data_IF_592836729882
#
_entry.id   IF_592836729882
#
_cell.length_a   1.000
_cell.length_b   1.000
_cell.length_c   1.000
_cell.angle_alpha   90.00
_cell.angle_beta   90.00
_cell.angle_gamma   90.00
#
_symmetry.space_group_name_H-M   'P 1'
#
loop_
_entity.id
_entity.type
_entity.pdbx_description
1 polymer ?
#
# COMPACT_ATOMS: atom_id res chain seq x y z
N UNK A 1 5.22 3.93 -13.78
CA UNK A 1 4.39 2.88 -13.02
C UNK A 1 4.42 2.39 -11.67
N UNK A 2 3.83 1.84 -10.92
CA UNK A 2 4.27 1.35 -9.43
C UNK A 2 3.81 -0.22 -9.48
N UNK A 3 3.75 -0.84 -8.72
CA UNK A 3 3.45 -2.07 -8.25
C UNK A 3 2.52 -1.53 -6.75
N UNK A 4 1.27 -1.81 -7.02
CA UNK A 4 0.32 -1.37 -6.00
C UNK A 4 -0.57 -2.40 -5.06
N UNK A 5 -0.25 -2.15 -3.88
CA UNK A 5 -1.09 -2.95 -2.96
C UNK A 5 -2.12 -1.89 -2.11
N UNK A 6 -3.48 -2.69 -2.00
CA UNK A 6 -4.22 -1.56 -1.61
C UNK A 6 -5.17 -2.27 -0.34
N UNK A 7 -5.25 -1.17 0.56
CA UNK A 7 -5.89 -1.80 1.76
C UNK A 7 -7.16 -1.21 2.23
N UNK A 8 -8.70 -1.51 2.22
CA UNK A 8 -9.63 -1.05 2.81
C UNK A 8 -10.43 -1.31 3.96
N UNK A 9 -11.42 -0.51 4.34
CA UNK A 9 -12.49 -0.85 5.39
C UNK A 9 -13.62 -1.44 4.60
N UNK A 10 -13.04 -2.60 5.00
CA UNK A 10 -14.26 -4.07 4.90
C UNK A 10 -15.77 -3.64 5.74
N UNK A 11 -16.69 -3.23 5.12
CA UNK A 11 -18.32 -3.26 6.30
C UNK A 11 -18.43 -4.68 6.61
N UNK A 12 -18.72 -4.42 7.71
CA UNK A 12 -19.13 -5.68 8.66
C UNK A 12 -20.55 -6.49 7.52
N UNK A 13 -20.02 -7.98 6.98
CA UNK A 13 -21.08 -8.23 6.27
C UNK A 13 -20.83 -8.44 4.61
N UNK A 14 -20.14 -7.48 4.30
CA UNK A 14 -19.10 -7.51 2.48
C UNK A 14 -17.96 -8.09 2.58
N UNK A 15 -17.64 -8.92 1.63
CA UNK A 15 -16.37 -9.12 0.98
C UNK A 15 -15.33 -7.54 0.47
N UNK A 16 -14.31 -7.85 0.23
CA UNK A 16 -13.69 -6.94 0.05
C UNK A 16 -13.98 -6.79 -1.40
N UNK A 17 -14.17 -7.63 -2.49
CA UNK A 17 -14.45 -7.06 -3.84
C UNK A 17 -15.62 -6.42 -3.73
N UNK A 18 -16.71 -6.63 -2.96
CA UNK A 18 -18.19 -5.99 -2.61
C UNK A 18 -17.80 -4.40 -2.33
N UNK A 19 -16.76 -4.78 -1.16
CA UNK A 19 -16.25 -2.85 -0.95
C UNK A 19 -15.45 -2.32 -2.26
N UNK A 20 -14.84 -2.72 -2.54
CA UNK A 20 -14.31 -2.37 -4.31
C UNK A 20 -15.74 -1.90 -5.05
N UNK A 21 -16.06 -2.82 -5.13
CA UNK A 21 -17.45 -2.63 -6.42
C UNK A 21 -17.85 -1.20 -6.01
N UNK A 22 -18.38 -1.09 -4.23
CA UNK A 22 -18.75 0.08 -3.88
C UNK A 22 -18.38 1.56 -4.06
N UNK A 23 -16.49 1.51 -3.82
CA UNK A 23 -15.94 2.98 -4.04
C UNK A 23 -15.90 2.89 -5.50
N UNK A 24 -15.94 2.07 -6.42
CA UNK A 24 -15.59 2.26 -7.93
C UNK A 24 -16.97 2.81 -8.00
N UNK A 25 -18.10 2.37 -7.97
CA UNK A 25 -19.44 3.03 -8.53
C UNK A 25 -19.71 4.00 -8.04
N UNK A 26 -19.10 4.96 -6.76
CA UNK A 26 -19.33 6.34 -6.66
C UNK A 26 -17.88 7.16 -7.41
N UNK A 27 -16.99 6.25 -7.86
CA UNK A 27 -16.06 7.48 -8.64
C UNK A 27 -16.39 7.88 -10.06
N UNK A 28 -16.62 9.11 -9.70
CA UNK A 28 -16.57 9.74 -10.91
C UNK A 28 -14.90 11.10 -10.94
N UNK A 29 -14.83 10.24 -12.38
CA UNK A 29 -13.64 10.85 -13.12
C UNK A 29 -13.24 12.46 -12.94
N UNK A 30 -14.78 13.14 -13.23
CA UNK A 30 -14.82 14.69 -13.22
C UNK A 30 -14.76 15.28 -12.06
N UNK A 31 -14.86 14.44 -11.02
CA UNK A 31 -15.29 15.18 -10.07
C UNK A 31 -14.02 15.65 -9.48
N UNK A 32 -13.86 17.17 -8.85
CA UNK A 32 -13.11 17.32 -7.60
C UNK A 32 -12.45 16.11 -6.77
N UNK A 33 -11.28 16.12 -6.80
CA UNK A 33 -10.90 15.04 -5.03
C UNK A 33 -11.13 15.66 -3.74
N UNK A 34 -12.20 14.79 -3.43
CA UNK A 34 -12.19 15.62 -1.76
C UNK A 34 -11.23 15.74 -0.95
N UNK A 35 -11.02 17.16 -0.15
CA UNK A 35 -9.80 16.96 0.67
C UNK A 35 -9.52 15.87 1.96
N UNK A 36 -8.49 15.61 1.99
CA UNK A 36 -8.77 14.72 3.00
C UNK A 36 -8.82 15.15 4.44
N UNK A 37 -10.11 14.06 4.97
CA UNK A 37 -11.11 14.34 6.32
C UNK A 37 -11.03 13.36 7.17
N UNK A 38 -10.32 13.34 7.86
CA UNK A 38 -9.91 12.42 8.92
C UNK A 38 -10.79 12.69 10.24
N UNK A 39 -11.11 11.29 10.28
CA UNK A 39 -11.62 11.65 12.27
C UNK A 39 -10.59 11.44 13.25
N UNK A 40 -10.94 11.91 14.40
CA UNK A 40 -10.20 11.87 15.24
C UNK A 40 -9.60 10.36 15.55
N UNK A 41 -10.44 9.43 14.94
CA UNK A 41 -10.02 7.74 15.53
C UNK A 41 -8.99 7.88 14.01
N UNK A 42 -9.11 7.90 12.92
CA UNK A 42 -8.68 7.69 11.71
C UNK A 42 -6.79 8.10 12.31
N UNK A 43 -6.93 9.74 12.68
CA UNK A 43 -5.55 10.29 13.03
C UNK A 43 -4.72 9.57 13.84
N UNK A 44 -5.42 8.76 14.84
CA UNK A 44 -4.87 8.42 15.81
C UNK A 44 -4.41 6.57 15.26
N UNK A 45 -5.23 6.42 14.61
CA UNK A 45 -4.60 5.15 13.87
C UNK A 45 -3.19 5.24 12.87
N UNK A 46 -3.72 6.32 11.91
CA UNK A 46 -1.75 7.32 11.22
C UNK A 46 -1.08 7.42 12.30
N UNK A 47 -1.15 7.69 13.52
CA UNK A 47 -0.29 7.86 14.75
C UNK A 47 0.70 6.86 15.07
N UNK A 48 -0.33 5.86 15.50
CA UNK A 48 0.11 4.38 15.60
C UNK A 48 0.71 3.71 14.74
N UNK A 49 0.48 3.34 13.17
CA UNK A 49 0.71 3.13 11.94
C UNK A 49 2.67 3.43 12.23
N UNK A 50 2.11 4.78 11.91
CA UNK A 50 3.72 5.42 11.64
C UNK A 50 4.97 5.47 13.19
N UNK A 51 4.70 5.55 14.35
CA UNK A 51 5.28 4.94 15.23
C UNK A 51 5.75 3.32 14.86
N UNK A 52 4.86 2.66 14.72
CA UNK A 52 4.91 1.24 14.56
C UNK A 52 6.00 1.14 13.39
N UNK A 53 5.42 1.70 12.49
CA UNK A 53 6.61 1.40 10.89
C UNK A 53 7.98 1.73 11.30
N UNK A 54 7.92 3.06 11.93
CA UNK A 54 9.64 3.59 12.24
C UNK A 54 10.48 2.86 13.25
N UNK A 55 9.50 2.06 14.47
CA UNK A 55 10.12 1.05 15.54
C UNK A 55 10.13 -0.33 14.75
N UNK A 56 9.60 -0.86 13.60
CA UNK A 56 9.81 -2.21 13.80
C UNK A 56 10.15 -2.41 12.30
N UNK A 57 10.47 -1.39 11.39
CA UNK A 57 11.02 -1.52 10.01
C UNK A 57 12.43 -0.33 9.75
N UNK A 58 11.71 0.87 10.31
CA UNK A 58 13.55 1.65 10.59
C UNK A 58 13.18 2.87 10.05
N UNK A 59 13.86 3.66 9.66
CA UNK A 59 13.89 5.08 9.11
C UNK A 59 12.52 5.64 8.39
N UNK A 60 11.99 6.15 8.54
CA UNK A 60 10.76 7.36 7.44
C UNK A 60 10.80 8.65 7.10
N UNK A 61 10.40 8.50 6.28
CA UNK A 61 9.88 10.36 5.85
C UNK A 61 8.77 10.03 5.87
N UNK A 62 7.58 11.35 6.69
CA UNK A 62 6.14 10.99 5.99
C UNK A 62 6.00 12.57 6.11
N UNK A 63 4.61 12.79 5.32
CA UNK A 63 4.51 14.39 4.97
C UNK A 63 2.75 14.25 5.11
N UNK A 64 1.64 14.97 5.10
CA UNK A 64 0.09 15.11 5.05
C UNK A 64 0.52 16.10 3.69
N UNK A 65 0.02 15.41 2.56
CA UNK A 65 -0.79 15.95 1.45
C UNK A 65 -2.25 16.28 1.59
N UNK A 66 -2.99 16.88 0.41
CA UNK A 66 -4.22 17.49 0.55
C UNK A 66 -5.09 16.17 0.53
N UNK A 67 -4.80 14.86 0.20
CA UNK A 67 -5.42 13.80 0.08
C UNK A 67 -5.48 12.70 0.82
N UNK A 68 -4.04 13.02 1.15
CA UNK A 68 -3.24 11.49 1.87
C UNK A 68 -2.57 12.04 3.28
N UNK A 69 -2.32 11.17 4.32
CA UNK A 69 -1.38 10.89 4.67
C UNK A 69 0.21 10.02 4.47
N UNK A 70 1.00 10.39 3.83
CA UNK A 70 2.26 9.69 3.24
C UNK A 70 3.22 9.61 4.24
N UNK A 71 3.75 8.28 4.51
CA UNK A 71 4.94 7.63 5.05
C UNK A 71 5.90 6.96 3.49
N UNK A 72 7.44 7.29 3.46
CA UNK A 72 8.21 6.49 2.65
C UNK A 72 9.12 5.90 3.40
N UNK A 73 9.45 4.76 2.93
CA UNK A 73 11.01 3.82 3.57
C UNK A 73 12.29 4.71 3.35
N UNK A 74 13.06 4.89 4.02
CA UNK A 74 14.60 5.48 3.78
C UNK A 74 15.58 4.34 3.40
N UNK A 75 16.07 4.37 2.60
CA UNK A 75 17.24 3.28 2.57
C UNK A 75 17.11 1.71 2.06
N UNK A 76 18.20 0.51 1.98
CA UNK A 76 17.78 -0.09 1.83
C UNK A 76 17.07 -1.25 2.37
N UNK A 77 15.69 -2.07 1.48
CA UNK A 77 15.80 -2.66 0.76
C UNK A 77 15.81 -1.56 -0.83
N UNK A 78 14.55 -0.45 -0.29
CA UNK A 78 14.50 0.58 -1.46
C UNK A 78 13.15 1.52 -0.48
N UNK A 79 12.46 2.09 -1.61
CA UNK A 79 11.38 2.92 -1.48
C UNK A 79 10.47 1.99 -1.49
N UNK A 80 9.21 2.09 -0.03
CA UNK A 80 7.92 1.70 -0.66
C UNK A 80 7.17 2.96 0.34
N UNK A 81 6.18 3.47 -0.42
CA UNK A 81 4.91 4.54 -0.34
C UNK A 81 4.09 3.68 0.35
N UNK A 82 3.29 4.43 1.27
CA UNK A 82 2.31 4.36 1.62
C UNK A 82 1.54 5.78 2.02
N UNK A 83 0.24 5.69 1.22
CA UNK A 83 -1.12 6.44 1.18
C UNK A 83 -1.72 6.09 1.90
N UNK A 84 -2.38 6.89 3.08
CA UNK A 84 -3.14 6.45 3.95
C UNK A 84 -4.88 7.93 4.19
N UNK A 85 -5.58 7.09 3.33
CA UNK A 85 -6.69 8.07 3.48
C UNK A 85 -7.66 7.61 4.44
N UNK A 86 -7.50 7.32 5.56
CA UNK A 86 -8.68 6.86 6.23
C UNK A 86 -9.36 5.64 5.92
N UNK A 87 -10.23 5.38 5.53
CA UNK A 87 -10.91 4.25 5.03
C UNK A 87 -10.31 3.24 3.84
N UNK A 88 -8.96 3.40 3.58
CA UNK A 88 -8.45 3.42 2.56
C UNK A 88 -7.14 3.76 2.58
N UNK A 89 -6.45 2.94 2.05
CA UNK A 89 -4.71 3.30 2.19
C UNK A 89 -4.16 2.07 1.25
N UNK A 90 -2.82 2.80 0.29
CA UNK A 90 -2.09 2.31 -0.84
C UNK A 90 -0.68 2.31 -0.45
N UNK A 91 -0.29 0.78 -0.94
CA UNK A 91 1.32 0.93 -0.87
C UNK A 91 1.84 0.55 -2.20
N UNK A 92 2.76 1.36 -2.49
CA UNK A 92 2.94 1.53 -4.03
C UNK A 92 5.03 1.24 -3.63
N UNK A 93 5.20 0.73 -5.01
CA UNK A 93 6.46 -0.14 -5.10
C UNK A 93 7.21 0.33 -6.39
N UNK A 94 7.92 1.42 -6.95
CA UNK A 94 8.32 1.71 -8.47
C UNK A 94 8.88 0.00 -8.94
N UNK A 95 8.43 0.21 -10.27
CA UNK A 95 8.95 -1.30 -11.01
C UNK A 95 10.30 -0.86 -11.49
N UNK A 96 11.11 -1.45 -10.80
CA UNK A 96 12.51 -0.92 -11.02
C UNK A 96 13.17 -2.20 -9.88
N UNK A 97 13.05 -3.07 -9.18
CA UNK A 97 13.87 -3.52 -8.49
C UNK A 97 13.34 -5.77 -9.45
N UNK A 98 14.41 -5.88 -9.49
CA UNK A 98 14.74 -7.47 -9.76
C UNK A 98 15.25 -7.93 -9.38
N UNK A 99 15.24 -9.40 -9.88
CA UNK A 99 16.18 -10.64 -8.60
C UNK A 99 15.62 -10.97 -7.05
N UNK A 100 16.78 -11.06 -6.12
CA UNK A 100 16.80 -11.16 -5.34
C UNK A 100 16.32 -9.31 -4.64
N UNK A 101 16.67 -8.44 -5.05
CA UNK A 101 15.71 -6.73 -4.72
C UNK A 101 14.79 -7.05 -4.78
N UNK A 102 13.68 -7.63 -5.75
CA UNK A 102 12.58 -7.89 -5.67
C UNK A 102 12.18 -8.73 -4.30
N UNK A 103 12.64 -9.15 -4.05
CA UNK A 103 11.53 -10.15 -2.88
C UNK A 103 12.39 -9.06 -1.36
N UNK A 104 13.26 -8.62 -1.41
CA UNK A 104 13.18 -7.65 -0.19
C UNK A 104 12.16 -6.50 -0.30
N UNK A 105 11.79 -5.98 -0.99
CA UNK A 105 11.29 -4.68 -1.44
C UNK A 105 9.43 -5.41 -0.82
N UNK A 106 9.45 -6.28 -1.69
CA UNK A 106 7.93 -6.98 -1.61
C UNK A 106 8.03 -7.30 0.12
N UNK A 107 9.08 -8.13 0.61
CA UNK A 107 8.82 -8.56 2.04
C UNK A 107 8.36 -6.99 2.83
N UNK A 108 9.16 -6.22 2.41
CA UNK A 108 9.01 -4.81 3.57
C UNK A 108 7.51 -4.35 3.07
N UNK A 109 7.11 -4.54 2.08
CA UNK A 109 5.89 -3.55 1.51
C UNK A 109 4.68 -4.57 2.26
N UNK A 110 4.94 -5.68 2.02
CA UNK A 110 3.61 -6.78 2.63
C UNK A 110 3.45 -6.49 4.57
N UNK A 111 5.27 -6.55 5.24
CA UNK A 111 5.59 -6.20 6.37
C UNK A 111 4.38 -5.01 7.12
N UNK A 112 4.46 -3.83 6.10
CA UNK A 112 4.04 -2.40 6.41
C UNK A 112 2.25 -2.50 6.19
N UNK A 113 2.07 -3.46 4.93
CA UNK A 113 0.38 -3.83 5.22
C UNK A 113 0.41 -4.11 6.40
N UNK A 114 0.73 -4.90 6.48
CA UNK A 114 -0.08 -6.23 7.35
C UNK A 114 0.07 -4.91 9.33
N UNK A 115 0.95 -4.06 9.33
CA UNK A 115 1.13 -2.87 10.36
C UNK A 115 -0.22 -2.24 10.54
N UNK A 116 -0.31 -1.84 8.70
CA UNK A 116 -1.56 -0.82 8.71
C UNK A 116 -2.39 -1.71 9.03
N UNK A 117 -2.84 -2.76 8.56
CA UNK A 117 -4.22 -3.88 9.18
C UNK A 117 -4.68 -3.96 10.34
N UNK A 118 -3.76 -4.31 10.97
CA UNK A 118 -3.59 -4.37 12.61
C UNK A 118 -3.67 -3.04 13.14
N UNK A 119 -2.98 -1.85 12.91
CA UNK A 119 -3.28 -0.64 13.63
C UNK A 119 -4.48 0.33 13.53
N UNK A 120 -5.00 -0.15 12.15
CA UNK A 120 -6.14 0.50 11.88
C UNK A 120 -7.91 -0.33 11.29
N UNK A 121 -7.48 -1.37 11.35
CA UNK A 121 -8.44 -2.61 10.81
C UNK A 121 -8.88 -2.58 9.51
N UNK A 122 -8.10 -1.55 8.45
CA UNK A 122 -8.09 -1.90 7.10
C UNK A 122 -7.67 -3.63 6.85
N UNK A 123 -8.30 -4.31 5.69
CA UNK A 123 -8.11 -5.45 4.77
C UNK A 123 -7.13 -5.28 3.81
N UNK A 124 -6.16 -5.93 3.77
CA UNK A 124 -5.03 -5.50 2.59
C UNK A 124 -4.79 -6.94 1.34
N UNK A 125 -5.43 -6.27 0.04
CA UNK A 125 -5.27 -7.77 -0.48
C UNK A 125 -4.11 -6.73 -1.61
N UNK A 126 -3.73 -7.30 -2.31
CA UNK A 126 -2.62 -7.43 -3.61
C UNK A 126 -3.26 -7.81 -5.25
N UNK A 127 -3.41 -7.06 -5.49
CA UNK A 127 -4.79 -7.16 -6.77
C UNK A 127 -3.59 -7.91 -7.82
N UNK A 128 -2.31 -7.34 -7.75
CA UNK A 128 -1.61 -7.58 -9.20
C UNK A 128 -0.73 -9.33 -8.94
N UNK A 129 -1.42 -9.73 -7.83
CA UNK A 129 -1.50 -11.12 -7.89
C UNK A 129 -2.19 -12.41 -7.41
N UNK A 130 -3.74 -11.05 -6.76
CA UNK A 130 -4.41 -11.68 -6.47
C UNK A 130 -4.37 -12.44 -4.94
N UNK A 131 -3.66 -11.79 -4.02
CA UNK A 131 -3.87 -12.77 -2.77
C UNK A 131 -3.84 -11.14 -1.43
N UNK A 132 -4.47 -12.06 -0.61
CA UNK A 132 -4.81 -11.26 0.55
C UNK A 132 -2.80 -10.80 1.20
N UNK A 133 -2.76 -9.84 1.58
CA UNK A 133 -1.53 -9.28 2.37
C UNK A 133 -1.15 -9.94 3.77
N UNK A 134 -2.21 -10.46 4.55
CA UNK A 134 -2.20 -10.86 5.39
C UNK A 134 -1.38 -12.26 5.66
N UNK A 135 -1.68 -12.79 4.57
CA UNK A 135 -1.81 -14.66 4.33
C UNK A 135 -1.09 -15.25 2.91
N UNK A 136 -0.99 -13.67 2.28
CA UNK A 136 -0.50 -14.26 0.79
C UNK A 136 1.46 -14.34 0.89
N UNK A 137 1.76 -14.93 -0.26
CA UNK A 137 3.05 -14.71 -0.29
C UNK A 137 4.09 -13.77 -0.57
N UNK A 138 4.82 -13.29 -0.19
CA UNK A 138 5.68 -12.13 -0.75
C UNK A 138 6.35 -12.61 -2.04
N UNK A 139 6.96 -13.69 -2.56
CA UNK A 139 7.67 -14.13 -3.44
C UNK A 139 7.11 -13.98 -4.81
N UNK A 140 5.93 -14.56 -4.40
CA UNK A 140 4.67 -14.48 -6.02
C UNK A 140 4.51 -12.98 -6.24
N UNK A 141 4.66 -12.14 -5.65
CA UNK A 141 4.32 -10.38 -5.55
C UNK A 141 5.86 -9.95 -6.48
N UNK A 142 7.17 -10.19 -5.48
CA UNK A 142 8.31 -10.29 -6.24
C UNK A 142 8.85 -10.81 -7.37
N UNK A 143 7.74 -11.60 -7.60
CA UNK A 143 8.35 -12.54 -9.40
C UNK A 143 7.52 -11.69 -10.19
N UNK A 144 6.44 -11.17 -9.96
CA UNK A 144 5.30 -9.95 -10.96
C UNK A 144 6.17 -8.79 -10.83
N UNK A 145 6.56 -8.07 -9.70
CA UNK A 145 7.19 -6.99 -9.92
C UNK A 145 9.07 -7.34 -10.79
N UNK A 146 9.30 -8.08 -10.68
CA UNK A 146 10.88 -8.58 -11.21
C UNK A 146 10.41 -8.67 -12.70
N UNK A 147 9.71 -9.09 -13.31
CA UNK A 147 8.82 -10.19 -14.18
C UNK A 147 8.84 -8.62 -15.17
N UNK A 148 7.98 -7.55 -15.06
CA UNK A 148 7.60 -6.50 -15.06
C UNK A 148 8.88 -5.16 -15.24
N UNK A 149 9.78 -5.19 -14.28
CA UNK A 149 10.67 -4.03 -14.29
C UNK A 149 11.83 -4.65 -15.07
N UNK A 150 12.12 -6.21 -15.09
CA UNK A 150 13.19 -6.63 -16.67
C UNK A 150 12.50 -6.34 -18.11
N UNK A 151 11.26 -6.67 -18.10
CA UNK A 151 10.56 -6.58 -19.53
C UNK A 151 10.68 -4.64 -19.66
N UNK A 152 10.06 -4.09 -18.67
CA UNK A 152 10.61 -2.27 -18.53
C UNK A 152 11.95 -1.92 -19.29
N UNK A 153 12.79 -2.73 -18.45
CA UNK A 153 14.73 -2.24 -18.59
C UNK A 153 14.94 -2.78 -20.25
N UNK A 154 14.00 -3.45 -20.81
CA UNK A 154 14.64 -4.70 -22.08
C UNK A 154 13.77 -3.30 -23.21
N UNK A 155 12.93 -2.58 -22.91
CA UNK A 155 12.00 -2.64 -23.88
C UNK A 155 11.59 -1.28 -23.97
N UNK A 156 11.92 -0.41 -22.93
CA UNK A 156 11.39 0.99 -22.61
C UNK A 156 12.76 1.89 -22.70
N UNK A 157 14.03 1.76 -22.55
CA UNK A 157 15.34 1.60 -22.43
C UNK A 157 15.75 2.50 -24.32
#
# INVERSE_FOLDING_TARGET
MTYDIMLVRVQPGLTIQETLDRLNAGFDPDADLPLLRLTDAQRSDWDRILRRVSRDIGSVESEEYLYSLTLETVGPPGRVQLDYCGDTAHIEVAYRHSGPAALDVMELAYRIARIVEDESGLTGHDFEVGQPTRTGNPAKAAARLSGVSDWARHHLS
#
